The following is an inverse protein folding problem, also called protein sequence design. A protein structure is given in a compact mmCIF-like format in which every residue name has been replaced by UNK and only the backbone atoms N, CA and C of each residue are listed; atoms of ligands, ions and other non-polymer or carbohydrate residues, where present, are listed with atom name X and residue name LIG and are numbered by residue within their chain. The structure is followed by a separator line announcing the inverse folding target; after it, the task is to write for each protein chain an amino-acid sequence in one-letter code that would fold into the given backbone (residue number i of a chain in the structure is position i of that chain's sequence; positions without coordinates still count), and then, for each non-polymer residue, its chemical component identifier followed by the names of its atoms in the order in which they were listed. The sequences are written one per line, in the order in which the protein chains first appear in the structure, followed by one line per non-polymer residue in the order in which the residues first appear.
data_IF_041090453292
#
_entry.id   IF_041090453292
#
_cell.length_a   1.000
_cell.length_b   1.000
_cell.length_c   1.000
_cell.angle_alpha   90.00
_cell.angle_beta   90.00
_cell.angle_gamma   90.00
#
_symmetry.space_group_name_H-M   'P 1'
#
loop_
_entity.id
_entity.type
_entity.pdbx_description
1 polymer ?
#
# COMPACT_ATOMS: atom_id res chain seq x y z
N UNK A 1 -31.56 -1.95 9.15
CA UNK A 1 -31.37 -1.89 7.82
C UNK A 1 -29.38 -1.82 7.08
N UNK A 2 -28.53 -2.27 7.18
CA UNK A 2 -27.56 -2.12 7.28
C UNK A 2 -26.99 -1.20 5.50
N UNK A 3 -26.26 -0.20 5.96
CA UNK A 3 -26.02 0.50 4.58
C UNK A 3 -24.77 -0.02 4.00
N UNK A 4 -25.23 -0.55 2.66
CA UNK A 4 -24.17 -1.53 1.71
C UNK A 4 -22.89 -0.03 1.44
N UNK A 5 -21.96 -0.20 1.73
CA UNK A 5 -20.64 0.81 1.57
C UNK A 5 -19.99 -0.48 0.24
N UNK A 6 -20.41 0.12 -0.70
CA UNK A 6 -20.04 -0.30 -2.25
C UNK A 6 -19.94 0.50 -3.12
N UNK A 7 -18.62 1.07 -3.97
CA UNK A 7 -18.74 1.50 -5.21
C UNK A 7 -18.42 3.29 -4.58
N UNK A 8 -16.82 3.28 -4.26
CA UNK A 8 -16.58 4.78 -4.56
C UNK A 8 -15.23 4.77 -5.28
N UNK A 9 -15.54 5.38 -6.58
CA UNK A 9 -14.91 6.12 -7.30
C UNK A 9 -13.88 5.22 -8.53
N UNK A 10 -14.39 4.85 -9.24
CA UNK A 10 -14.20 4.06 -10.53
C UNK A 10 -14.25 5.15 -11.35
N UNK A 11 -12.81 6.21 -12.21
CA UNK A 11 -13.10 7.19 -12.69
C UNK A 11 -13.65 6.90 -14.05
N UNK A 12 -14.57 7.84 -14.42
CA UNK A 12 -15.24 7.26 -15.55
C UNK A 12 -14.96 7.20 -16.91
N UNK A 13 -15.07 5.96 -17.41
CA UNK A 13 -14.43 6.09 -19.06
C UNK A 13 -14.27 6.91 -19.96
N UNK A 14 -13.78 8.11 -20.22
CA UNK A 14 -13.97 9.03 -20.92
C UNK A 14 -13.61 8.54 -22.01
N UNK A 15 -14.17 8.23 -23.11
CA UNK A 15 -14.55 8.18 -24.75
C UNK A 15 -13.16 9.54 -25.53
N UNK A 16 -12.44 8.74 -25.80
CA UNK A 16 -11.69 9.80 -26.57
C UNK A 16 -10.46 8.52 -27.05
N UNK A 17 -10.97 7.93 -27.53
CA UNK A 17 -10.49 6.84 -29.35
C UNK A 17 -11.51 7.33 -30.24
N UNK A 18 -11.79 8.50 -31.23
CA UNK A 18 -12.49 8.33 -32.35
C UNK A 18 -11.78 7.16 -33.36
N UNK A 19 -12.46 6.59 -33.80
CA UNK A 19 -11.92 5.50 -35.19
C UNK A 19 -11.43 4.35 -35.20
N UNK A 20 -12.43 3.41 -34.71
CA UNK A 20 -12.47 1.84 -34.68
C UNK A 20 -11.47 1.34 -34.45
N UNK A 21 -10.44 1.35 -33.62
CA UNK A 21 -9.47 0.61 -32.96
C UNK A 21 -9.71 0.62 -31.31
N UNK A 22 -10.16 -0.89 -30.75
CA UNK A 22 -10.34 -1.04 -29.41
C UNK A 22 -8.74 -0.80 -28.89
N UNK A 23 -9.30 0.03 -27.77
CA UNK A 23 -8.11 0.31 -27.16
C UNK A 23 -7.93 -0.57 -25.31
N UNK A 24 -6.52 -0.65 -24.66
CA UNK A 24 -7.10 -1.36 -23.61
C UNK A 24 -7.48 -0.64 -22.54
N UNK A 25 -8.19 -1.02 -21.44
CA UNK A 25 -8.40 -0.25 -20.16
C UNK A 25 -7.45 -0.26 -19.24
N UNK A 26 -7.03 0.61 -18.47
CA UNK A 26 -6.21 0.35 -17.70
C UNK A 26 -6.81 0.49 -15.92
N UNK A 27 -6.46 0.32 -15.38
CA UNK A 27 -7.42 -0.09 -13.60
C UNK A 27 -5.71 0.02 -12.80
N UNK A 28 -6.27 -0.28 -11.46
CA UNK A 28 -4.91 0.23 -10.29
C UNK A 28 -4.27 -1.38 -10.48
N UNK A 29 -4.97 -2.63 -10.47
CA UNK A 29 -3.87 -3.67 -10.79
C UNK A 29 -3.95 -4.31 -11.72
N UNK A 30 -4.14 -3.78 -12.92
CA UNK A 30 -3.90 -4.28 -14.29
C UNK A 30 -4.46 -3.57 -15.69
N UNK A 31 -4.78 -4.47 -16.67
CA UNK A 31 -5.06 -3.99 -17.98
C UNK A 31 -6.07 -5.22 -18.42
N UNK A 32 -7.37 -4.51 -18.68
CA UNK A 32 -7.99 -4.98 -19.42
C UNK A 32 -8.45 -4.52 -21.05
N UNK A 33 -9.11 -5.65 -22.08
CA UNK A 33 -9.24 -5.28 -23.12
C UNK A 33 -10.54 -4.91 -23.25
N UNK A 34 -10.56 -3.97 -24.14
CA UNK A 34 -11.98 -2.98 -24.20
C UNK A 34 -13.56 -3.75 -24.11
N UNK A 35 -13.44 -5.20 -24.48
CA UNK A 35 -14.27 -6.19 -24.38
C UNK A 35 -14.62 -6.83 -22.96
N UNK A 36 -13.69 -6.13 -21.64
CA UNK A 36 -13.59 -6.73 -20.33
C UNK A 36 -13.31 -8.48 -20.31
N UNK A 37 -11.98 -8.87 -21.28
CA UNK A 37 -11.09 -9.72 -21.15
C UNK A 37 -10.79 -9.99 -19.80
N UNK A 38 -10.01 -10.86 -19.91
CA UNK A 38 -9.10 -10.64 -18.41
C UNK A 38 -7.79 -10.55 -18.01
N UNK A 39 -8.44 -9.79 -16.61
CA UNK A 39 -7.47 -9.17 -15.79
C UNK A 39 -6.21 -8.81 -16.66
N UNK A 40 -5.11 -8.68 -17.04
CA UNK A 40 -3.72 -8.93 -16.94
C UNK A 40 -3.26 -7.87 -15.94
N UNK A 41 -2.40 -8.34 -15.14
CA UNK A 41 -2.07 -8.09 -13.67
C UNK A 41 -0.80 -7.27 -14.13
N UNK A 42 -0.46 -5.86 -13.91
CA UNK A 42 0.40 -4.88 -13.72
C UNK A 42 0.49 -4.27 -12.97
N UNK A 43 1.43 -3.66 -12.81
CA UNK A 43 2.36 -2.70 -12.03
C UNK A 43 2.81 -1.39 -12.89
N UNK A 44 2.55 -0.30 -12.02
CA UNK A 44 2.61 0.93 -12.58
C UNK A 44 3.94 1.75 -11.90
N UNK A 45 5.07 2.63 -12.42
CA UNK A 45 5.57 2.95 -11.78
C UNK A 45 6.28 4.51 -12.87
N UNK A 46 6.61 5.25 -12.44
CA UNK A 46 6.88 6.98 -13.22
C UNK A 46 8.36 6.07 -13.83
N UNK A 47 8.78 6.61 -15.23
CA UNK A 47 10.17 6.35 -15.78
C UNK A 47 10.89 7.36 -15.42
N UNK A 48 12.20 7.40 -14.81
CA UNK A 48 12.96 8.65 -14.90
C UNK A 48 12.65 9.65 -15.93
N UNK A 49 12.40 10.83 -15.37
CA UNK A 49 13.26 11.12 -13.79
C UNK A 49 12.43 11.22 -12.31
N UNK A 50 11.03 10.71 -12.65
CA UNK A 50 10.00 10.33 -11.68
C UNK A 50 9.02 11.57 -11.32
N UNK A 51 9.33 12.01 -12.03
CA UNK A 51 8.60 13.20 -11.72
C UNK A 51 6.93 13.27 -11.99
N UNK A 52 5.76 13.24 -11.29
CA UNK A 52 4.29 13.06 -11.18
C UNK A 52 4.03 13.62 -13.22
N UNK A 53 4.65 15.03 -13.43
CA UNK A 53 3.56 15.47 -14.33
C UNK A 53 4.47 15.44 -15.44
N UNK A 54 5.57 15.26 -15.75
CA UNK A 54 6.53 14.91 -17.04
C UNK A 54 7.17 13.69 -16.99
N UNK A 55 7.04 12.92 -16.38
CA UNK A 55 7.48 11.30 -16.67
C UNK A 55 6.59 10.39 -17.50
N UNK A 56 6.91 9.68 -18.13
CA UNK A 56 6.54 8.82 -18.51
C UNK A 56 6.33 7.44 -18.10
N UNK A 57 5.32 6.68 -17.90
CA UNK A 57 4.58 5.94 -16.89
C UNK A 57 5.08 4.48 -17.59
N UNK A 58 5.81 3.58 -16.90
CA UNK A 58 6.28 2.38 -17.17
C UNK A 58 5.58 1.36 -16.47
N UNK A 59 4.61 0.70 -17.27
CA UNK A 59 3.87 -0.53 -17.29
C UNK A 59 4.89 -1.90 -17.25
N UNK A 60 4.66 -2.73 -16.20
CA UNK A 60 5.23 -4.05 -16.37
C UNK A 60 3.95 -5.23 -15.46
N UNK A 61 3.97 -6.32 -16.60
CA UNK A 61 3.35 -7.06 -16.51
C UNK A 61 4.01 -7.44 -14.61
N UNK A 62 2.69 -8.26 -14.06
CA UNK A 62 3.54 -9.51 -12.72
C UNK A 62 2.78 -10.64 -12.65
N UNK A 63 3.76 -11.68 -11.95
CA UNK A 63 3.25 -12.78 -12.03
C UNK A 63 3.50 -13.84 -13.40
N UNK A 64 4.91 -13.04 -14.18
CA UNK A 64 5.20 -13.96 -15.22
C UNK A 64 4.03 -13.73 -16.50
N UNK A 65 2.81 -12.92 -16.57
CA UNK A 65 1.62 -13.12 -17.57
C UNK A 65 2.42 -11.97 -18.52
N UNK A 66 2.09 -12.50 -20.09
CA UNK A 66 2.25 -11.85 -21.01
C UNK A 66 1.53 -10.72 -21.25
N UNK A 67 1.51 -9.68 -21.98
CA UNK A 67 0.63 -9.08 -22.63
C UNK A 67 -0.52 -8.98 -23.84
N UNK A 68 -1.85 -8.33 -23.67
CA UNK A 68 -2.88 -9.16 -25.06
C UNK A 68 -2.01 -8.86 -25.98
N UNK A 69 -2.45 -9.29 -27.64
CA UNK A 69 -2.08 -8.72 -28.64
C UNK A 69 -2.71 -7.13 -28.94
N UNK A 70 -3.48 -7.23 -28.52
CA UNK A 70 -4.16 -5.50 -28.14
C UNK A 70 -3.31 -5.03 -27.54
N UNK A 71 -2.55 -4.48 -26.57
CA UNK A 71 -1.46 -4.30 -25.61
C UNK A 71 -0.48 -3.80 -26.48
N UNK A 72 -0.34 -5.03 -27.36
CA UNK A 72 1.43 -5.31 -28.07
C UNK A 72 1.13 -4.32 -29.39
N UNK A 73 -0.41 -4.40 -29.57
CA UNK A 73 -0.86 -3.45 -31.20
C UNK A 73 -0.60 -1.76 -30.63
N UNK A 74 -1.00 -1.10 -29.52
CA UNK A 74 -0.77 -0.11 -28.94
C UNK A 74 0.19 0.30 -28.50
N UNK A 75 1.33 -0.49 -27.92
CA UNK A 75 2.28 0.03 -27.31
C UNK A 75 3.81 -1.06 -27.89
N UNK A 76 4.97 -0.61 -27.46
CA UNK A 76 6.12 -1.72 -28.02
C UNK A 76 6.57 -2.17 -26.32
N UNK A 77 5.88 -3.40 -26.63
CA UNK A 77 6.31 -4.29 -25.23
C UNK A 77 7.67 -5.30 -25.53
N UNK A 78 8.44 -4.80 -24.35
CA UNK A 78 9.88 -5.67 -24.21
C UNK A 78 9.57 -6.23 -22.98
N UNK A 79 10.33 -7.50 -23.43
CA UNK A 79 10.51 -8.62 -22.61
C UNK A 79 11.60 -9.27 -22.77
N UNK A 80 12.76 -9.17 -22.18
CA UNK A 80 14.01 -9.93 -21.73
C UNK A 80 14.56 -11.20 -21.20
N UNK A 81 13.58 -12.07 -21.44
CA UNK A 81 13.25 -13.59 -20.85
C UNK A 81 14.60 -14.02 -21.55
N UNK A 82 15.86 -14.77 -20.92
CA UNK A 82 16.75 -15.52 -21.21
C UNK A 82 16.63 -16.94 -21.14
N UNK A 83 15.96 -17.75 -21.83
CA UNK A 83 15.95 -19.37 -21.42
C UNK A 83 17.48 -20.14 -20.79
N UNK A 84 18.13 -19.18 -22.33
CA UNK A 84 19.98 -20.65 -21.73
C UNK A 84 20.34 -20.08 -20.24
N UNK A 85 19.97 -19.03 -19.65
CA UNK A 85 20.60 -18.39 -18.14
C UNK A 85 19.61 -18.51 -17.07
N UNK A 86 18.48 -19.34 -17.02
CA UNK A 86 16.92 -19.35 -16.38
C UNK A 86 16.59 -17.59 -15.89
N UNK A 87 16.61 -17.03 -17.05
CA UNK A 87 16.56 -15.70 -16.37
C UNK A 87 14.60 -15.37 -17.17
N UNK A 88 13.78 -15.37 -16.03
CA UNK A 88 12.58 -15.42 -16.68
C UNK A 88 12.20 -13.37 -16.73
N UNK A 89 11.95 -12.90 -17.45
CA UNK A 89 11.74 -11.43 -17.41
C UNK A 89 10.27 -11.14 -17.51
N UNK A 90 9.42 -9.86 -17.34
CA UNK A 90 8.23 -9.48 -17.18
C UNK A 90 8.01 -9.15 -18.62
N UNK A 91 7.15 -9.03 -19.21
CA UNK A 91 6.60 -7.74 -20.42
C UNK A 91 6.49 -6.19 -19.75
N UNK A 92 7.03 -5.34 -20.29
CA UNK A 92 7.22 -4.08 -19.81
C UNK A 92 7.30 -3.30 -20.58
N UNK A 93 6.38 -1.99 -20.87
CA UNK A 93 6.32 -1.19 -21.94
C UNK A 93 6.10 0.60 -21.19
N UNK A 94 6.66 1.34 -21.64
CA UNK A 94 6.91 2.76 -21.66
C UNK A 94 5.41 3.68 -21.88
N UNK A 95 4.70 4.07 -20.93
CA UNK A 95 3.75 4.99 -22.08
C UNK A 95 4.16 6.72 -22.23
N UNK A 96 4.36 7.27 -23.11
CA UNK A 96 4.75 8.81 -23.24
C UNK A 96 4.02 9.28 -22.76
N UNK A 97 4.12 10.56 -22.37
CA UNK A 97 3.41 11.69 -22.07
C UNK A 97 2.71 12.29 -22.95
N UNK A 98 2.77 11.70 -24.45
CA UNK A 98 2.40 12.51 -25.88
C UNK A 98 1.16 11.43 -26.01
N UNK A 99 1.35 10.29 -25.49
CA UNK A 99 0.32 9.20 -25.97
C UNK A 99 -1.14 9.36 -25.45
N UNK A 100 -2.02 8.99 -26.11
CA UNK A 100 -3.74 9.36 -26.26
C UNK A 100 -4.54 8.94 -24.66
N UNK A 101 -3.51 7.24 -24.70
CA UNK A 101 -3.94 6.36 -23.26
C UNK A 101 -3.31 7.45 -21.24
N UNK A 102 -2.32 8.28 -22.39
CA UNK A 102 -1.13 8.62 -20.87
C UNK A 102 -2.19 8.78 -19.79
N UNK A 103 -3.08 9.54 -20.13
CA UNK A 103 -3.98 10.33 -18.90
C UNK A 103 -5.10 9.11 -18.09
N UNK A 104 -5.49 7.90 -18.91
CA UNK A 104 -5.55 6.49 -18.20
C UNK A 104 -4.44 6.01 -17.35
N UNK A 105 -3.18 5.69 -18.25
CA UNK A 105 -2.30 5.27 -17.36
C UNK A 105 -1.76 6.04 -16.19
N UNK A 106 -1.86 7.50 -16.36
CA UNK A 106 -1.86 8.44 -14.86
C UNK A 106 -2.75 7.96 -13.77
N UNK A 107 -4.17 8.07 -14.55
CA UNK A 107 -5.14 7.64 -13.23
C UNK A 107 -5.07 6.18 -12.78
N UNK A 108 -4.75 5.26 -13.22
CA UNK A 108 -4.29 4.23 -12.64
C UNK A 108 -3.20 4.00 -11.51
N UNK A 109 -1.98 4.64 -11.78
CA UNK A 109 -0.81 4.90 -11.32
C UNK A 109 -1.78 5.92 -9.93
N UNK A 110 -1.79 6.51 -10.06
CA UNK A 110 -3.11 7.52 -8.98
C UNK A 110 -3.74 6.73 -8.29
N UNK A 111 -4.45 6.05 -8.53
CA UNK A 111 -5.54 5.03 -7.88
C UNK A 111 -4.66 4.01 -7.08
N UNK A 112 -2.81 3.39 -7.62
CA UNK A 112 -2.23 2.80 -7.07
C UNK A 112 -1.81 3.33 -5.72
N UNK A 113 -1.25 4.41 -5.71
CA UNK A 113 -0.54 5.44 -4.76
C UNK A 113 -1.74 5.66 -3.49
N UNK A 114 -2.71 6.30 -4.31
CA UNK A 114 -4.22 6.49 -2.84
C UNK A 114 -4.48 5.14 -2.34
N UNK A 115 -4.66 3.57 -2.94
CA UNK A 115 -4.38 2.70 -1.85
C UNK A 115 -3.52 2.75 -1.04
N UNK A 116 -2.24 2.15 -1.52
CA UNK A 116 -1.57 2.40 -0.93
C UNK A 116 -0.79 3.26 0.78
N UNK A 117 -0.98 4.35 -0.13
CA UNK A 117 -1.76 5.72 1.33
C UNK A 117 -2.40 5.21 2.40
N UNK A 118 -3.52 4.98 1.61
CA UNK A 118 -4.80 4.73 2.68
C UNK A 118 -4.40 3.42 3.87
N UNK A 119 -3.88 2.36 3.02
CA UNK A 119 -3.40 1.15 3.38
C UNK A 119 -2.11 1.47 4.75
N UNK A 120 -1.49 2.45 4.51
CA UNK A 120 0.02 2.95 5.48
C UNK A 120 -1.44 3.79 6.22
N UNK A 121 -1.88 4.40 6.38
CA UNK A 121 -2.95 4.97 7.34
C UNK A 121 -3.39 4.13 8.18
N UNK A 122 -3.87 3.04 7.72
CA UNK A 122 -4.77 1.86 8.23
C UNK A 122 -3.92 1.60 9.15
N UNK A 123 -2.65 0.89 8.80
CA UNK A 123 -1.79 0.44 9.28
C UNK A 123 -1.63 1.25 10.66
N UNK A 124 -1.34 2.42 10.19
CA UNK A 124 -0.77 3.47 11.18
C UNK A 124 -1.83 3.82 12.30
N UNK A 125 -3.01 4.29 12.23
CA UNK A 125 -4.07 3.87 13.02
C UNK A 125 -3.97 2.86 14.17
N UNK A 126 -3.81 1.86 13.84
CA UNK A 126 -3.74 0.73 14.21
C UNK A 126 -3.11 0.54 15.11
N UNK A 127 -1.65 0.76 14.50
CA UNK A 127 -0.68 0.79 15.95
C UNK A 127 -0.59 1.76 16.79
N UNK A 128 -0.69 2.92 16.59
CA UNK A 128 -1.26 4.48 17.17
C UNK A 128 -2.50 3.83 18.38
N UNK A 129 -3.43 3.24 17.89
CA UNK A 129 -4.70 2.50 18.88
C UNK A 129 -4.26 1.50 20.16
N UNK A 130 -2.94 0.66 19.32
CA UNK A 130 -1.88 -0.05 20.31
C UNK A 130 -0.92 0.68 21.40
N UNK A 131 -0.55 1.28 21.07
CA UNK A 131 0.13 2.46 21.64
C UNK A 131 -0.63 3.66 22.71
N UNK A 132 -2.17 3.80 22.03
CA UNK A 132 -2.59 4.46 23.35
C UNK A 132 -3.12 3.92 24.44
N UNK A 133 -3.46 2.39 24.03
CA UNK A 133 -4.24 1.22 24.69
C UNK A 133 -2.61 1.19 25.79
N UNK A 134 -1.43 1.11 25.29
CA UNK A 134 -0.09 0.60 26.18
C UNK A 134 -0.32 1.36 27.32
N UNK A 135 -0.07 3.04 27.17
CA UNK A 135 0.07 3.90 27.58
C UNK A 135 -1.37 4.19 28.86
N UNK A 136 -2.36 3.93 28.32
CA UNK A 136 -3.48 3.67 29.19
C UNK A 136 -3.14 2.47 30.57
N UNK A 137 -3.24 1.38 29.97
CA UNK A 137 -2.34 0.52 30.71
C UNK A 137 -1.60 0.87 31.90
N UNK A 138 -0.60 1.51 30.86
CA UNK A 138 1.07 1.99 31.93
C UNK A 138 0.08 3.10 33.04
N UNK A 139 -0.75 4.03 32.73
CA UNK A 139 -1.67 5.07 33.97
C UNK A 139 -2.21 4.25 34.54
N UNK A 140 -3.16 3.54 34.07
CA UNK A 140 -3.67 2.53 34.84
C UNK A 140 -2.84 1.96 36.14
N UNK A 141 -2.08 1.35 35.59
CA UNK A 141 -0.73 0.23 37.05
C UNK A 141 -0.31 1.55 37.58
N UNK A 142 0.18 2.60 37.40
CA UNK A 142 0.90 3.41 38.03
C UNK A 142 0.07 3.93 39.31
N UNK A 143 -1.41 4.26 38.83
CA UNK A 143 -2.31 4.85 39.62
C UNK A 143 -2.42 3.02 40.73
N UNK A 144 -2.75 1.88 40.17
CA UNK A 144 -2.64 0.94 41.17
C UNK A 144 -1.73 0.73 41.99
N UNK A 145 -0.49 0.64 41.92
CA UNK A 145 0.83 0.79 42.38
C UNK A 145 0.80 1.71 43.43
N UNK A 146 0.54 2.63 42.92
CA UNK A 146 0.49 4.35 44.33
C UNK A 146 -0.83 3.62 45.32
N UNK A 147 -1.97 3.63 45.07
CA UNK A 147 -2.80 2.60 45.96
C UNK A 147 -2.64 1.55 46.73
N UNK A 148 -1.78 0.53 46.15
CA UNK A 148 -1.71 -0.43 46.40
C UNK A 148 -0.30 0.13 47.64
N UNK A 149 0.63 0.69 47.15
CA UNK A 149 1.98 0.98 48.40
C UNK A 149 0.73 2.08 49.56
N UNK A 150 0.22 2.62 48.94
CA UNK A 150 -1.08 3.52 50.31
C UNK A 150 -1.22 2.74 51.54
N UNK A 151 -1.61 1.56 50.98
CA UNK A 151 -2.29 0.48 51.29
C UNK A 151 -1.61 -0.76 51.87
N UNK A 152 -0.25 -0.60 51.84
CA UNK A 152 0.70 -2.11 52.00
C UNK A 152 1.61 -1.69 53.52
N UNK A 153 1.24 -2.25 54.58
CA UNK A 153 1.48 -2.43 55.81
C UNK A 153 3.35 -3.09 56.05
N UNK A 154 3.46 -3.60 54.91
CA UNK A 154 4.62 -4.71 54.91
C UNK A 154 5.61 -4.18 53.72
N UNK A 155 6.76 -4.29 53.55
CA UNK A 155 7.57 -4.00 52.40
C UNK A 155 7.75 -4.73 51.42
N UNK A 156 7.18 -6.10 51.36
CA UNK A 156 6.98 -7.13 50.38
C UNK A 156 5.75 -6.93 49.71
N UNK A 157 4.61 -6.66 50.12
CA UNK A 157 3.69 -6.22 49.37
C UNK A 157 3.67 -4.44 48.54
N UNK A 158 4.60 -3.86 48.75
CA UNK A 158 4.92 -2.45 48.51
C UNK A 158 5.94 -2.82 47.35
N UNK A 159 6.97 -3.68 47.62
CA UNK A 159 7.74 -4.13 46.15
C UNK A 159 7.18 -4.90 45.26
N UNK A 160 5.88 -5.67 45.60
CA UNK A 160 5.17 -6.21 44.60
C UNK A 160 4.20 -5.29 43.86
N UNK A 161 3.88 -4.21 44.29
CA UNK A 161 3.37 -3.10 43.81
C UNK A 161 3.63 -2.11 42.78
N UNK A 162 5.44 -1.97 43.16
CA UNK A 162 6.57 -1.45 42.04
C UNK A 162 6.87 -2.57 41.34
N UNK A 163 6.57 -3.87 41.37
CA UNK A 163 7.11 -5.28 39.97
C UNK A 163 5.77 -4.78 38.62
N UNK A 164 4.98 -4.81 39.43
CA UNK A 164 3.80 -4.61 38.44
C UNK A 164 3.91 -3.57 37.58
N UNK A 165 4.08 -2.44 38.21
CA UNK A 165 4.30 -0.67 37.75
C UNK A 165 5.40 -1.00 36.62
N UNK A 166 6.98 -1.85 37.21
CA UNK A 166 7.74 -1.45 36.12
C UNK A 166 7.61 -2.72 34.73
N UNK A 167 6.62 -3.73 35.24
CA UNK A 167 6.48 -4.74 34.25
C UNK A 167 5.39 -4.13 32.89
N UNK A 168 4.36 -3.14 33.30
CA UNK A 168 3.72 -2.46 32.75
C UNK A 168 4.74 -1.06 31.78
N UNK A 169 5.99 -0.67 32.71
CA UNK A 169 6.75 0.30 31.94
C UNK A 169 7.59 -0.67 30.46
N UNK A 170 7.50 -1.69 30.89
CA UNK A 170 8.63 -2.78 30.14
C UNK A 170 7.63 -2.90 29.23
N UNK A 171 5.74 -3.47 28.94
CA UNK A 171 5.14 -3.07 27.91
C UNK A 171 5.26 -2.18 27.09
N UNK A 172 4.88 -0.57 27.73
CA UNK A 172 5.05 0.67 27.03
C UNK A 172 6.36 0.76 26.25
N UNK A 173 7.37 0.26 26.85
CA UNK A 173 8.56 0.69 25.99
C UNK A 173 8.96 -0.32 24.71
N UNK A 174 8.33 -1.44 25.20
CA UNK A 174 7.85 -2.84 23.98
C UNK A 174 7.35 -1.77 22.87
N UNK A 175 6.14 -1.20 23.12
CA UNK A 175 5.35 -0.62 22.30
C UNK A 175 5.84 0.42 21.52
N UNK A 176 6.98 1.02 21.94
CA UNK A 176 7.93 2.28 21.64
C UNK A 176 8.74 2.00 20.70
N UNK A 177 9.35 1.07 21.13
CA UNK A 177 10.70 0.53 20.03
C UNK A 177 10.48 0.33 18.88
N UNK A 178 8.77 -0.64 19.00
CA UNK A 178 8.43 -1.19 17.85
C UNK A 178 7.54 -0.67 16.60
N UNK A 179 7.92 1.18 17.20
CA UNK A 179 7.48 2.21 16.46
C UNK A 179 8.51 2.92 16.11
N UNK A 180 9.96 2.90 16.68
CA UNK A 180 11.08 3.54 15.87
C UNK A 180 11.57 2.63 15.47
N UNK A 181 12.00 1.59 15.71
CA UNK A 181 12.59 0.69 14.78
C UNK A 181 12.01 0.52 12.82
N UNK A 182 11.28 1.51 12.82
CA UNK A 182 10.46 1.40 11.62
C UNK A 182 10.51 2.58 10.72
N UNK A 183 11.07 4.00 11.34
CA UNK A 183 11.34 5.31 11.12
C UNK A 183 12.56 5.21 10.03
N UNK A 184 13.42 4.34 10.14
CA UNK A 184 14.32 4.52 9.39
C UNK A 184 14.24 3.00 8.20
N UNK A 185 13.60 2.56 7.80
CA UNK A 185 13.52 1.89 6.67
C UNK A 185 12.45 2.57 5.48
N UNK A 186 12.65 3.64 5.17
CA UNK A 186 11.78 4.43 4.23
C UNK A 186 12.74 4.94 3.11
#
# INVERSE_FOLDING_TARGET
MPLSISEQAQPQANQALSGTQKAPLFYWNGIRDAKGGELQRANYSYEKPHDRDNSAIRVIATRYTRFSPLVHSCFTVYNSTDVMTDYFDNDKFTVATTHPLYQQAKAALEAVRSRSAAQLAASEKKRQEKRNAARAALEAAKKEACAAYDAAKDEEARDAAFAAARAALATYEAAEAAAESMGVAA
#
